data_IF_582682381336
#
_entry.id   IF_582682381336
#
_cell.length_a   1.000
_cell.length_b   1.000
_cell.length_c   1.000
_cell.angle_alpha   90.00
_cell.angle_beta   90.00
_cell.angle_gamma   90.00
#
_symmetry.space_group_name_H-M   'P 1'
#
loop_
_entity.id
_entity.type
_entity.pdbx_description
1 polymer ?
#
# COMPACT_ATOMS: atom_id res chain seq x y z
N UNK A 1 -49.40 49.49 7.77
CA UNK A 1 -48.39 49.87 7.98
C UNK A 1 -47.44 48.95 9.36
N UNK A 2 -48.30 49.21 10.19
CA UNK A 2 -47.53 48.95 11.60
C UNK A 2 -47.24 47.59 12.23
N UNK A 3 -48.51 46.96 11.56
CA UNK A 3 -48.17 45.19 11.65
C UNK A 3 -46.78 44.55 10.92
N UNK A 4 -46.90 45.28 9.71
CA UNK A 4 -46.11 44.34 8.48
C UNK A 4 -44.50 44.83 9.24
N UNK A 5 -44.10 46.11 10.20
CA UNK A 5 -43.61 46.50 10.57
C UNK A 5 -42.76 45.34 11.78
N UNK A 6 -43.98 45.16 12.84
CA UNK A 6 -44.00 43.68 13.54
C UNK A 6 -43.75 42.26 13.19
N UNK A 7 -44.51 41.81 12.15
CA UNK A 7 -43.95 40.70 11.71
C UNK A 7 -42.54 40.58 11.25
N UNK A 8 -41.95 41.79 10.59
CA UNK A 8 -40.16 41.89 9.94
C UNK A 8 -40.10 41.75 11.42
N UNK A 9 -39.72 42.39 12.40
CA UNK A 9 -39.25 42.36 14.01
C UNK A 9 -38.96 41.02 14.11
N UNK A 10 -40.30 40.67 14.19
CA UNK A 10 -40.18 38.77 14.77
C UNK A 10 -39.35 38.25 13.99
N UNK A 11 -39.43 37.85 12.79
CA UNK A 11 -38.74 37.45 11.70
C UNK A 11 -37.10 37.83 12.00
N UNK A 12 -36.60 39.05 12.03
CA UNK A 12 -35.42 39.64 12.75
C UNK A 12 -34.79 38.58 13.52
N UNK A 13 -35.74 38.27 14.54
CA UNK A 13 -35.22 37.95 15.90
C UNK A 13 -35.05 36.43 16.10
N UNK A 14 -36.09 36.20 14.87
CA UNK A 14 -36.18 34.75 15.00
C UNK A 14 -34.37 33.75 14.30
N UNK A 15 -34.18 34.84 12.82
CA UNK A 15 -33.20 34.95 12.30
C UNK A 15 -32.03 35.03 12.98
N UNK A 16 -31.79 36.19 13.82
CA UNK A 16 -30.50 36.09 14.51
C UNK A 16 -30.36 34.65 15.90
N UNK A 17 -31.54 34.22 16.70
CA UNK A 17 -31.56 33.13 17.21
C UNK A 17 -31.09 32.37 16.16
N UNK A 18 -31.85 31.86 15.22
CA UNK A 18 -31.64 30.35 14.34
C UNK A 18 -29.76 30.61 13.72
N UNK A 19 -29.17 31.95 13.44
CA UNK A 19 -27.97 31.86 12.90
C UNK A 19 -27.30 31.84 13.99
N UNK A 20 -27.28 32.11 15.31
CA UNK A 20 -26.46 31.21 16.46
C UNK A 20 -26.06 29.85 16.50
N UNK A 21 -27.39 29.19 16.22
CA UNK A 21 -26.97 27.73 16.41
C UNK A 21 -26.83 27.34 14.97
N UNK A 22 -26.72 28.14 13.91
CA UNK A 22 -25.70 27.53 12.80
C UNK A 22 -24.74 27.87 12.70
N UNK A 23 -24.22 28.72 13.47
CA UNK A 23 -22.63 29.22 13.27
C UNK A 23 -21.65 28.32 14.66
N UNK A 24 -22.68 27.81 15.33
CA UNK A 24 -21.52 26.90 15.92
C UNK A 24 -21.04 25.55 15.26
N UNK A 25 -22.07 25.09 14.91
CA UNK A 25 -21.94 24.23 14.00
C UNK A 25 -21.32 23.88 12.82
N UNK A 26 -20.83 24.87 11.92
CA UNK A 26 -20.24 25.13 10.79
C UNK A 26 -18.57 25.19 11.44
N UNK A 27 -18.35 25.56 12.41
CA UNK A 27 -16.89 25.59 12.66
C UNK A 27 -16.05 24.69 13.88
N UNK A 28 -17.07 23.75 14.78
CA UNK A 28 -16.53 22.94 15.42
C UNK A 28 -16.67 21.82 14.29
N UNK A 29 -17.59 21.10 13.48
CA UNK A 29 -17.04 19.96 12.78
C UNK A 29 -15.92 20.51 11.70
N UNK A 30 -15.10 21.62 10.96
CA UNK A 30 -14.13 22.20 10.25
C UNK A 30 -13.05 21.56 11.05
N UNK A 31 -13.07 22.65 12.25
CA UNK A 31 -11.94 21.86 13.63
C UNK A 31 -11.68 20.79 13.68
N UNK A 32 -12.51 19.77 14.20
CA UNK A 32 -12.97 18.26 14.25
C UNK A 32 -11.91 17.41 13.00
N UNK A 33 -12.45 18.06 11.70
CA UNK A 33 -12.18 17.79 10.44
C UNK A 33 -10.19 17.97 10.47
N UNK A 34 -9.71 19.31 10.98
CA UNK A 34 -8.60 19.57 10.69
C UNK A 34 -7.86 19.01 11.78
N UNK A 35 -7.94 18.17 13.09
CA UNK A 35 -7.48 17.32 13.83
C UNK A 35 -7.40 16.01 13.56
N UNK A 36 -8.53 15.30 12.85
CA UNK A 36 -8.07 13.94 12.20
C UNK A 36 -7.57 14.32 11.23
N UNK A 37 -7.40 14.95 9.98
CA UNK A 37 -6.68 15.22 9.42
C UNK A 37 -5.30 15.64 9.19
N UNK A 38 -4.96 16.22 10.32
CA UNK A 38 -3.66 16.35 10.86
C UNK A 38 -2.85 15.14 11.82
N UNK A 39 -4.22 14.11 12.09
CA UNK A 39 -3.88 12.54 12.79
C UNK A 39 -3.61 11.82 11.59
N UNK A 40 -4.42 11.51 10.70
CA UNK A 40 -4.23 10.93 9.82
C UNK A 40 -2.84 11.05 9.21
N UNK A 41 -2.29 12.56 8.74
CA UNK A 41 -1.45 12.69 8.43
C UNK A 41 -0.10 12.39 8.89
N UNK A 42 0.25 12.62 10.10
CA UNK A 42 1.11 11.75 11.23
C UNK A 42 1.04 10.68 11.07
N UNK A 43 -0.14 9.89 10.88
CA UNK A 43 -0.03 8.36 11.27
C UNK A 43 0.40 7.58 9.78
N UNK A 44 -0.04 8.39 8.42
CA UNK A 44 0.25 8.14 7.55
C UNK A 44 1.84 8.42 7.39
N UNK A 45 2.83 9.44 7.79
CA UNK A 45 3.93 9.61 7.92
C UNK A 45 5.02 8.72 8.75
N UNK A 46 4.26 7.60 10.13
CA UNK A 46 4.74 6.94 10.97
C UNK A 46 4.69 4.94 10.28
N UNK A 47 3.60 4.96 9.17
CA UNK A 47 3.30 4.48 8.73
C UNK A 47 4.05 3.76 7.46
N UNK A 48 4.49 4.88 6.65
CA UNK A 48 5.79 5.12 5.80
C UNK A 48 6.71 4.99 6.50
N UNK A 49 7.27 5.19 7.11
CA UNK A 49 8.68 5.14 8.20
C UNK A 49 8.83 3.40 8.47
N UNK A 50 7.72 3.02 8.77
CA UNK A 50 7.58 1.84 9.20
C UNK A 50 7.76 0.84 8.07
N UNK A 51 7.39 1.03 6.57
CA UNK A 51 7.45 -0.27 5.73
C UNK A 51 8.80 0.14 4.99
N UNK A 52 8.93 1.69 4.87
CA UNK A 52 10.43 2.08 4.20
C UNK A 52 11.59 1.08 5.22
N UNK A 53 11.44 0.74 6.59
CA UNK A 53 12.50 0.09 7.64
C UNK A 53 12.32 -1.59 7.07
N UNK A 54 10.78 -1.78 6.70
CA UNK A 54 10.92 -3.18 6.22
C UNK A 54 11.07 -3.56 5.38
N UNK A 55 10.93 -2.22 4.31
CA UNK A 55 11.59 -2.60 3.38
C UNK A 55 13.31 -2.73 2.66
N UNK A 56 14.05 -1.64 3.12
CA UNK A 56 14.74 -2.01 3.86
C UNK A 56 15.95 -3.14 4.73
N UNK A 57 14.89 -3.67 5.53
CA UNK A 57 15.21 -5.21 5.97
C UNK A 57 15.41 -6.20 4.90
N UNK A 58 14.35 -5.86 4.01
CA UNK A 58 14.04 -7.01 3.21
C UNK A 58 14.95 -6.45 1.82
N UNK A 59 15.74 -5.55 1.71
CA UNK A 59 16.45 -5.49 0.74
C UNK A 59 15.78 -5.15 -0.95
N UNK A 60 13.98 -4.79 -0.87
CA UNK A 60 13.33 -4.16 -1.60
C UNK A 60 13.64 -3.12 -2.27
N UNK A 61 14.35 -2.32 -3.12
CA UNK A 61 14.59 -1.49 -4.08
C UNK A 61 13.50 -0.77 -4.48
N UNK A 62 12.84 0.08 -4.33
CA UNK A 62 11.60 1.07 -5.34
C UNK A 62 11.66 0.20 -6.41
N UNK A 63 12.99 -0.11 -7.65
CA UNK A 63 12.77 -0.69 -8.80
C UNK A 63 11.97 -1.84 -8.96
N UNK A 64 11.88 -2.27 -8.41
CA UNK A 64 11.78 -3.91 -7.90
C UNK A 64 9.59 -4.05 -7.82
N UNK A 65 9.16 -2.82 -8.71
CA UNK A 65 7.81 -3.14 -8.37
C UNK A 65 7.08 -3.92 -9.88
N UNK A 66 8.13 -4.38 -10.42
CA UNK A 66 8.20 -5.76 -11.56
C UNK A 66 8.45 -6.94 -10.72
N UNK A 67 8.19 -7.15 -9.66
CA UNK A 67 8.79 -8.70 -9.04
C UNK A 67 7.98 -8.65 -7.78
N UNK A 68 6.64 -9.41 -8.44
CA UNK A 68 5.62 -10.61 -7.62
C UNK A 68 6.31 -12.10 -7.97
N UNK A 69 8.28 -11.91 -8.37
CA UNK A 69 8.55 -13.36 -8.62
C UNK A 69 10.05 -13.58 -7.27
N UNK A 70 9.95 -12.78 -6.45
CA UNK A 70 11.61 -12.78 -5.87
C UNK A 70 10.71 -13.46 -4.43
N UNK A 71 9.90 -14.62 -4.16
CA UNK A 71 10.02 -15.98 -3.26
C UNK A 71 9.67 -17.18 -4.12
N UNK A 72 9.58 -16.98 -5.17
CA UNK A 72 9.45 -18.51 -5.72
C UNK A 72 10.50 -18.96 -6.92
N UNK A 73 11.95 -18.09 -6.58
CA UNK A 73 13.43 -18.81 -6.83
C UNK A 73 13.78 -19.33 -6.17
N UNK A 74 14.03 -19.77 -4.92
CA UNK A 74 14.27 -20.49 -3.88
C UNK A 74 14.21 -21.86 -4.16
N UNK A 75 12.81 -21.95 -4.25
CA UNK A 75 12.11 -23.15 -3.58
C UNK A 75 12.53 -23.68 -5.77
N UNK A 76 12.43 -23.18 -6.93
CA UNK A 76 12.53 -23.35 -7.89
C UNK A 76 13.85 -23.87 -8.55
N UNK A 77 14.97 -23.38 -7.78
CA UNK A 77 16.08 -23.37 -7.75
C UNK A 77 16.39 -24.60 -7.10
N UNK A 78 15.76 -25.13 -5.91
CA UNK A 78 16.41 -26.27 -5.41
C UNK A 78 15.33 -27.56 -5.82
N UNK A 79 14.42 -27.14 -6.40
CA UNK A 79 13.64 -28.04 -7.68
C UNK A 79 14.48 -28.78 -8.49
N UNK A 80 15.08 -27.30 -9.64
CA UNK A 80 15.96 -27.83 -10.57
C UNK A 80 17.37 -28.49 -10.10
N UNK A 81 17.38 -28.32 -9.13
CA UNK A 81 19.17 -29.13 -8.80
C UNK A 81 18.42 -30.36 -8.25
N UNK A 82 17.00 -30.84 -7.79
CA UNK A 82 16.78 -32.05 -7.12
C UNK A 82 16.53 -32.91 -8.54
N UNK A 83 15.34 -32.40 -9.85
CA UNK A 83 15.58 -32.99 -10.63
C UNK A 83 16.58 -33.57 -11.72
N UNK A 84 18.22 -32.79 -11.58
CA UNK A 84 19.60 -32.82 -12.09
C UNK A 84 20.11 -33.76 -11.34
N UNK A 85 19.93 -33.76 -9.98
CA UNK A 85 20.98 -35.10 -9.43
C UNK A 85 20.14 -36.53 -9.46
N UNK A 86 18.13 -36.55 -9.68
CA UNK A 86 18.28 -37.62 -10.15
C UNK A 86 18.61 -38.00 -11.58
N UNK A 87 18.92 -37.22 -12.39
CA UNK A 87 19.55 -37.71 -13.95
C UNK A 87 18.43 -37.43 -14.36
N UNK A 88 17.51 -36.15 -14.24
CA UNK A 88 16.41 -35.63 -15.59
C UNK A 88 17.09 -34.94 -16.66
N UNK A 89 17.15 -34.83 -17.52
CA UNK A 89 17.87 -34.10 -19.02
C UNK A 89 16.93 -32.55 -18.75
N UNK A 90 18.43 -31.63 -18.84
CA UNK A 90 17.97 -30.53 -18.93
C UNK A 90 16.88 -29.69 -19.45
N UNK A 91 16.39 -30.19 -20.87
CA UNK A 91 14.95 -29.28 -21.55
C UNK A 91 14.18 -30.53 -20.88
N UNK A 92 14.22 -31.82 -20.32
CA UNK A 92 13.05 -31.75 -19.50
C UNK A 92 12.80 -31.00 -18.52
N UNK A 93 13.74 -30.75 -17.23
CA UNK A 93 13.44 -29.97 -16.51
C UNK A 93 13.20 -28.67 -16.83
N UNK A 94 13.57 -27.90 -18.06
CA UNK A 94 12.90 -26.58 -18.14
C UNK A 94 11.22 -26.82 -18.47
N UNK A 95 11.23 -27.73 -19.11
CA UNK A 95 9.56 -28.76 -19.59
C UNK A 95 8.88 -28.53 -18.45
N UNK A 96 9.05 -29.27 -17.46
CA UNK A 96 8.44 -29.43 -15.43
C UNK A 96 8.56 -28.57 -14.97
N UNK A 97 9.65 -27.59 -15.15
CA UNK A 97 10.12 -26.25 -13.89
C UNK A 97 9.06 -24.97 -14.77
N UNK A 98 9.00 -25.02 -16.07
CA UNK A 98 8.23 -24.09 -16.74
C UNK A 98 8.84 -22.51 -16.52
N UNK A 99 10.66 -23.33 -16.79
CA UNK A 99 12.04 -22.36 -16.60
C UNK A 99 12.27 -22.19 -17.68
N UNK A 100 12.58 -21.17 -18.60
CA UNK A 100 13.66 -20.79 -19.48
C UNK A 100 14.81 -22.15 -19.79
N UNK A 101 15.48 -22.39 -20.96
CA UNK A 101 16.32 -23.38 -21.05
C UNK A 101 17.77 -23.09 -19.99
N UNK A 102 18.17 -21.32 -20.31
CA UNK A 102 19.15 -20.27 -19.77
C UNK A 102 19.28 -20.30 -18.64
N UNK A 103 17.80 -20.57 -17.60
CA UNK A 103 17.77 -20.21 -16.41
C UNK A 103 18.46 -21.78 -15.90
N UNK A 104 17.64 -22.95 -16.51
CA UNK A 104 18.21 -24.22 -15.59
C UNK A 104 19.39 -24.64 -15.75
N UNK A 105 20.25 -24.30 -17.18
CA UNK A 105 21.52 -24.31 -17.24
C UNK A 105 22.52 -23.20 -16.29
N UNK A 106 22.24 -22.09 -15.63
CA UNK A 106 22.87 -21.15 -14.90
C UNK A 106 22.44 -21.58 -13.43
N UNK A 107 21.12 -22.17 -13.45
CA UNK A 107 21.22 -22.94 -12.04
C UNK A 107 22.03 -24.09 -11.63
N UNK A 108 22.09 -25.48 -12.75
CA UNK A 108 23.15 -26.27 -12.46
C UNK A 108 24.83 -26.20 -12.59
N UNK A 109 25.22 -24.97 -13.96
CA UNK A 109 26.74 -24.68 -13.62
C UNK A 109 27.13 -23.73 -12.08
N UNK A 110 25.75 -22.83 -11.59
CA UNK A 110 26.03 -22.23 -10.33
C UNK A 110 26.21 -23.72 -8.79
N UNK A 111 25.20 -24.41 -9.47
CA UNK A 111 25.54 -25.58 -8.26
C UNK A 111 26.71 -26.27 -8.33
N UNK A 112 27.23 -26.96 -10.03
CA UNK A 112 28.29 -27.73 -9.68
C UNK A 112 29.80 -26.94 -9.58
N UNK A 113 29.79 -25.66 -9.97
CA UNK A 113 30.91 -24.48 -9.36
C UNK A 113 31.25 -24.80 -8.21
N UNK A 114 30.01 -24.69 -7.19
CA UNK A 114 30.19 -24.05 -6.10
C UNK A 114 30.24 -25.69 -5.21
N UNK A 115 30.04 -26.67 -5.36
CA UNK A 115 30.58 -28.03 -5.04
C UNK A 115 31.22 -28.51 -5.75
#
# INVERSE_FOLDING_TARGET
>A
MTILTIVLLIISILLIGLSYAKKDNGQKVQEEFEDLSLQLMQDIFQLKNRVAVLENELNITPDDTSSSTIKVHDVLKTHVITLYTQGVDIENISAQTQLPLETVEFVVNEYVENN
#
